data_IF_581660896837
#
_entry.id   IF_581660896837
#
_cell.length_a   1.000
_cell.length_b   1.000
_cell.length_c   1.000
_cell.angle_alpha   90.00
_cell.angle_beta   90.00
_cell.angle_gamma   90.00
#
_symmetry.space_group_name_H-M   'P 1'
#
loop_
_entity.id
_entity.type
_entity.pdbx_description
1 polymer ?
#
# COMPACT_ATOMS: atom_id res chain seq x y z
N UNK A 1 -9.53 -13.67 15.70
CA UNK A 1 -10.70 -12.27 15.75
C UNK A 1 -10.05 -11.42 16.44
N UNK A 2 -9.66 -10.17 15.49
CA UNK A 2 -9.22 -10.11 14.13
C UNK A 2 -8.22 -8.54 14.39
N UNK A 3 -7.34 -8.77 13.47
CA UNK A 3 -6.41 -7.56 13.29
C UNK A 3 -7.46 -6.59 12.73
N UNK A 4 -7.05 -5.73 14.31
CA UNK A 4 -7.89 -3.87 14.39
C UNK A 4 -8.59 -3.52 13.49
N UNK A 5 -9.53 -2.46 14.17
CA UNK A 5 -11.08 -1.61 13.40
C UNK A 5 -10.58 -1.62 12.30
N UNK A 6 -9.47 -1.03 11.72
CA UNK A 6 -8.68 -0.41 10.65
C UNK A 6 -8.69 -1.55 9.10
N UNK A 7 -9.04 -2.42 9.13
CA UNK A 7 -9.26 -3.22 7.52
C UNK A 7 -8.07 -3.91 7.36
N UNK A 8 -7.25 -4.15 8.41
CA UNK A 8 -5.93 -5.23 7.93
C UNK A 8 -4.58 -4.30 8.34
N UNK A 9 -4.92 -2.55 8.50
CA UNK A 9 -4.36 -1.63 8.93
C UNK A 9 -3.55 -1.97 9.82
N UNK A 10 -1.83 -1.27 9.93
CA UNK A 10 -0.89 -1.61 11.07
C UNK A 10 -1.45 -0.19 11.91
N UNK A 11 -1.12 -0.06 13.11
CA UNK A 11 -1.32 1.04 13.94
C UNK A 11 0.07 1.80 13.25
N UNK A 12 -0.59 3.42 13.41
CA UNK A 12 0.84 3.97 13.02
C UNK A 12 1.38 4.53 13.99
N UNK A 13 1.49 4.08 15.19
CA UNK A 13 3.05 3.97 15.94
C UNK A 13 3.61 2.95 15.70
N UNK A 14 3.36 1.97 14.82
CA UNK A 14 4.40 0.89 14.75
C UNK A 14 5.34 1.24 13.64
N UNK A 15 3.91 1.90 12.48
CA UNK A 15 5.34 1.91 11.13
C UNK A 15 6.11 3.42 11.74
N UNK A 16 5.58 4.58 12.41
CA UNK A 16 6.72 4.98 13.29
C UNK A 16 7.79 4.91 13.80
N UNK A 17 7.41 3.37 14.50
CA UNK A 17 8.56 3.16 15.33
C UNK A 17 10.02 2.16 14.90
N UNK A 18 9.71 2.25 13.28
CA UNK A 18 10.95 1.40 12.92
C UNK A 18 11.03 2.13 11.84
N UNK A 19 12.78 1.76 11.17
CA UNK A 19 13.03 2.61 10.05
C UNK A 19 12.68 2.65 8.42
N UNK A 20 12.21 1.62 8.32
CA UNK A 20 11.42 0.56 6.80
C UNK A 20 9.99 0.19 7.04
N UNK A 21 9.13 0.65 6.53
CA UNK A 21 7.63 -0.54 6.65
C UNK A 21 7.19 -0.95 5.20
N UNK A 22 7.09 -2.66 4.90
CA UNK A 22 6.73 -3.22 3.79
C UNK A 22 5.21 -3.34 3.80
N UNK A 23 4.46 -2.86 3.46
CA UNK A 23 3.00 -2.96 3.21
C UNK A 23 2.51 -3.43 2.19
N UNK A 24 1.58 -4.38 2.25
CA UNK A 24 0.56 -4.60 1.38
C UNK A 24 0.01 -3.87 0.68
N UNK A 25 -0.26 -3.95 -0.44
CA UNK A 25 -0.59 -3.32 -2.23
C UNK A 25 -1.14 -3.99 -2.87
N UNK A 26 -2.27 -5.06 -2.12
CA UNK A 26 -2.23 -6.06 -3.43
C UNK A 26 -3.24 -5.19 -4.84
N UNK A 27 -4.03 -4.61 -4.35
CA UNK A 27 -5.02 -4.01 -5.06
C UNK A 27 -5.29 -2.22 -4.57
N UNK A 28 -4.96 -1.59 -5.95
CA UNK A 28 -5.22 0.06 -5.80
C UNK A 28 -6.13 0.28 -4.99
N UNK A 29 -7.45 -0.06 -5.20
CA UNK A 29 -8.62 0.38 -5.06
C UNK A 29 -9.53 -0.99 -4.94
N UNK A 30 -10.84 -0.51 -4.74
CA UNK A 30 -12.41 -1.79 -5.05
C UNK A 30 -11.98 -2.00 -6.31
N UNK A 31 -12.57 -0.78 -7.04
CA UNK A 31 -12.68 -1.19 -8.51
C UNK A 31 -11.66 -2.02 -9.30
N UNK A 32 -11.05 -3.00 -8.89
CA UNK A 32 -9.65 -3.87 -9.36
C UNK A 32 -10.73 -4.89 -9.04
N UNK A 33 -11.75 -5.02 -8.12
CA UNK A 33 -12.01 -6.37 -8.03
C UNK A 33 -13.87 -6.08 -9.16
N UNK A 34 -14.29 -5.69 -10.18
CA UNK A 34 -15.21 -5.72 -10.57
C UNK A 34 -16.69 -6.58 -10.04
N UNK A 35 -16.01 -8.24 -9.79
CA UNK A 35 -16.90 -9.20 -9.93
C UNK A 35 -17.36 -9.64 -8.26
N UNK A 36 -16.34 -8.83 -7.07
CA UNK A 36 -16.53 -9.27 -5.92
C UNK A 36 -16.64 -8.03 -4.80
N UNK A 37 -17.48 -8.20 -4.14
CA UNK A 37 -16.87 -7.09 -2.95
C UNK A 37 -16.08 -7.14 -1.89
N UNK A 38 -15.43 -6.13 -1.91
CA UNK A 38 -13.88 -5.68 -1.36
C UNK A 38 -13.99 -6.42 0.26
N UNK A 39 -15.53 -6.24 0.88
CA UNK A 39 -15.35 -6.91 1.94
C UNK A 39 -15.61 -8.22 2.35
N UNK A 40 -15.08 -9.15 1.21
CA UNK A 40 -15.05 -10.68 1.60
C UNK A 40 -13.55 -10.86 1.40
N UNK A 41 -12.78 -9.72 0.95
CA UNK A 41 -11.18 -9.54 0.89
C UNK A 41 -10.84 -8.58 1.59
N UNK A 42 -10.60 -9.04 3.05
CA UNK A 42 -9.95 -7.85 3.73
C UNK A 42 -8.56 -7.24 3.88
N UNK A 43 -8.20 -6.77 2.63
CA UNK A 43 -7.27 -6.25 2.46
C UNK A 43 -7.31 -4.86 2.57
N UNK A 44 -6.21 -4.04 2.89
CA UNK A 44 -6.21 -2.80 2.93
C UNK A 44 -6.02 -2.45 1.00
N UNK A 45 -6.44 -0.97 0.80
CA UNK A 45 -6.31 -0.82 -0.57
C UNK A 45 -4.79 0.48 -0.37
N UNK A 46 -4.45 0.41 -1.53
CA UNK A 46 -3.24 1.10 -1.62
C UNK A 46 -4.25 2.76 -1.11
N UNK A 47 -5.07 3.15 -1.86
CA UNK A 47 -5.83 4.31 -1.47
C UNK A 47 -5.86 4.84 -0.04
N UNK A 48 -6.56 3.75 0.87
CA UNK A 48 -6.50 3.94 2.34
C UNK A 48 -5.27 3.54 3.20
N UNK A 49 -4.08 3.19 2.17
CA UNK A 49 -2.77 3.31 3.04
C UNK A 49 -2.40 4.91 2.49
N UNK A 50 -2.37 5.12 1.37
CA UNK A 50 -2.64 6.52 1.16
C UNK A 50 -3.06 7.27 2.31
N UNK A 51 -3.97 7.51 2.39
CA UNK A 51 -4.98 8.21 3.38
C UNK A 51 -4.05 8.18 4.91
N UNK A 52 -4.08 7.43 5.30
CA UNK A 52 -4.07 6.51 6.58
C UNK A 52 -1.92 7.44 7.03
N UNK A 53 -1.28 7.04 6.15
CA UNK A 53 0.32 7.30 6.37
C UNK A 53 0.79 8.62 5.86
N UNK A 54 0.07 9.15 5.24
CA UNK A 54 0.33 10.20 5.23
C UNK A 54 1.13 10.93 5.84
N UNK A 55 1.85 11.91 5.48
CA UNK A 55 2.95 12.64 6.49
C UNK A 55 4.65 11.55 7.11
N UNK A 56 4.36 10.44 6.26
CA UNK A 56 5.30 9.46 6.91
C UNK A 56 6.30 8.78 5.83
N UNK A 57 6.81 10.26 5.10
CA UNK A 57 6.81 10.18 3.60
C UNK A 57 8.51 9.06 3.53
N UNK A 58 8.67 8.53 2.11
CA UNK A 58 10.22 7.50 2.44
C UNK A 58 10.39 6.16 3.31
N UNK A 59 9.17 6.26 4.14
CA UNK A 59 8.92 4.91 4.76
C UNK A 59 8.60 3.87 4.43
N UNK A 60 7.78 4.14 3.77
CA UNK A 60 6.82 2.77 3.60
C UNK A 60 7.13 2.67 2.53
N UNK A 61 6.98 0.97 1.69
CA UNK A 61 7.57 0.57 0.88
C UNK A 61 5.88 -0.45 0.22
N UNK A 62 5.45 -0.15 -0.64
CA UNK A 62 4.29 -0.62 -0.90
C UNK A 62 5.03 -2.39 -2.12
N UNK A 63 4.45 -3.58 -1.85
CA UNK A 63 5.02 -5.05 -1.92
C UNK A 63 3.59 -5.27 -2.27
N UNK A 64 3.84 -6.94 -3.15
CA UNK A 64 2.71 -7.51 -3.10
C UNK A 64 1.53 -7.06 -4.23
N UNK A 65 2.37 -6.53 -5.34
CA UNK A 65 1.23 -5.81 -6.60
C UNK A 65 0.56 -6.89 -6.98
N UNK A 66 -0.87 -6.88 -6.85
CA UNK A 66 -1.69 -7.73 -7.56
C UNK A 66 -1.21 -7.18 -9.60
N UNK A 67 -1.52 -8.58 -10.58
CA UNK A 67 -1.22 -8.39 -11.65
C UNK A 67 -1.98 -7.27 -12.34
N UNK A 68 -2.71 -6.80 -12.17
CA UNK A 68 -3.92 -5.47 -12.70
C UNK A 68 -3.52 -4.21 -12.13
N UNK A 69 -2.78 -4.32 -11.00
CA UNK A 69 -2.76 -2.87 -10.29
C UNK A 69 -1.73 -2.20 -11.43
N UNK A 70 -2.61 -0.73 -11.14
CA UNK A 70 -1.29 -0.22 -11.99
C UNK A 70 -0.21 0.56 -11.76
N UNK A 71 0.26 0.44 -10.24
CA UNK A 71 1.16 0.66 -9.91
C UNK A 71 2.41 0.28 -10.64
N UNK A 72 2.13 -0.62 -11.44
CA UNK A 72 3.36 -1.59 -12.29
C UNK A 72 3.55 -0.41 -13.68
N UNK A 73 2.77 0.05 -14.05
CA UNK A 73 2.78 1.44 -14.74
C UNK A 73 3.47 2.95 -14.30
N UNK A 74 4.73 2.78 -15.07
CA UNK A 74 5.50 4.00 -14.08
C UNK A 74 4.95 5.58 -14.32
N UNK A 75 4.43 5.43 -15.65
CA UNK A 75 3.57 6.61 -15.90
C UNK A 75 2.34 6.94 -15.59
N UNK A 76 1.43 5.73 -14.73
CA UNK A 76 -0.01 6.26 -13.90
C UNK A 76 0.17 7.10 -13.61
N UNK A 77 -1.34 7.28 -13.19
CA UNK A 77 -1.57 8.65 -12.12
C UNK A 77 -1.90 8.25 -10.63
N UNK A 78 -1.65 6.73 -10.56
CA UNK A 78 -1.90 5.62 -9.44
C UNK A 78 -0.34 6.11 -9.04
N UNK A 79 0.67 5.78 -9.62
CA UNK A 79 1.77 5.97 -9.08
C UNK A 79 2.36 7.25 -9.41
N UNK A 80 1.77 8.28 -9.50
CA UNK A 80 2.50 9.71 -9.60
C UNK A 80 1.49 10.18 -8.10
N UNK A 81 0.27 9.87 -7.46
CA UNK A 81 -0.12 10.29 -6.04
C UNK A 81 0.70 9.06 -5.31
N UNK A 82 1.25 8.01 -5.28
CA UNK A 82 1.93 7.21 -4.59
C UNK A 82 3.09 8.59 -4.10
N UNK A 83 4.28 8.46 -5.18
CA UNK A 83 4.81 9.86 -5.22
C UNK A 83 4.79 10.67 -4.49
N UNK A 84 3.84 11.54 -5.00
CA UNK A 84 2.90 12.68 -3.90
C UNK A 84 3.60 12.62 -2.65
N UNK A 85 2.66 11.23 -2.26
CA UNK A 85 2.57 11.55 -0.85
C UNK A 85 3.78 10.63 -0.34
N UNK A 86 4.99 10.54 -0.89
CA UNK A 86 6.62 9.58 -0.70
C UNK A 86 6.36 8.51 -0.19
N UNK A 87 5.02 8.08 -0.89
CA UNK A 87 5.50 6.56 -0.98
C UNK A 87 5.99 5.63 -1.78
N UNK A 88 6.88 4.91 -1.47
CA UNK A 88 7.68 4.04 -2.27
C UNK A 88 7.34 3.03 -2.77
N UNK A 89 7.58 2.51 -4.25
CA UNK A 89 6.74 1.10 -4.70
C UNK A 89 8.16 0.30 -5.20
N UNK A 90 7.55 -0.92 -4.49
CA UNK A 90 8.75 -2.38 -4.50
C UNK A 90 8.84 -2.84 -5.91
N UNK A 91 10.41 -3.01 -6.25
CA UNK A 91 10.12 -3.28 -7.60
C UNK A 91 11.33 -4.60 -7.20
N UNK A 92 10.78 -5.33 -8.47
CA UNK A 92 11.55 -6.57 -7.87
C UNK A 92 13.10 -6.47 -8.45
N UNK A 93 14.21 -7.37 -7.17
CA UNK A 93 15.55 -7.14 -7.50
C UNK A 93 15.94 -6.17 -6.75
N UNK A 94 15.14 -5.24 -6.20
CA UNK A 94 15.51 -4.27 -5.18
C UNK A 94 16.21 -4.75 -4.20
N UNK A 95 17.41 -3.88 -3.79
CA UNK A 95 17.97 -4.58 -2.47
C UNK A 95 17.49 -3.02 -1.74
N UNK A 96 17.87 -3.55 -0.20
CA UNK A 96 17.80 -2.49 0.71
C UNK A 96 18.54 -2.87 1.38
N UNK A 97 19.37 -2.00 1.92
CA UNK A 97 20.49 -1.83 3.31
C UNK A 97 19.62 -1.14 4.63
N UNK A 98 19.60 -2.40 5.70
CA UNK A 98 18.42 -1.98 6.96
C UNK A 98 19.77 -2.30 8.11
#
# INVERSE_FOLDING_TARGET
>A
RGWSNDNGLLPIDIVQSVDQAFLDATFFSADELPNRNIDEVPHPTVLQTLEKFKGLEHKITLIHLNHSNPLYDKQSKQREQCNQVGINIGIQGRVYEI
#
